data_IF_756638949617
#
_entry.id   IF_756638949617
#
_cell.length_a   1.000
_cell.length_b   1.000
_cell.length_c   1.000
_cell.angle_alpha   90.00
_cell.angle_beta   90.00
_cell.angle_gamma   90.00
#
_symmetry.space_group_name_H-M   'P 1'
#
loop_
_entity.id
_entity.type
_entity.pdbx_description
1 polymer ?
#
# COMPACT_ATOMS: atom_id res chain seq x y z
N UNK A 1 42.72 -22.86 -19.96
CA UNK A 1 41.77 -22.68 -20.19
C UNK A 1 40.50 -23.53 -19.23
N UNK A 2 40.47 -24.55 -19.30
CA UNK A 2 39.32 -25.60 -18.47
C UNK A 2 39.06 -25.14 -17.23
N UNK A 3 40.04 -24.76 -16.11
CA UNK A 3 40.21 -24.44 -14.75
C UNK A 3 39.48 -23.03 -14.58
N UNK A 4 39.69 -22.28 -15.40
CA UNK A 4 38.94 -20.95 -15.11
C UNK A 4 37.40 -21.17 -15.41
N UNK A 5 37.27 -21.65 -16.42
CA UNK A 5 35.75 -21.82 -16.24
C UNK A 5 34.93 -23.13 -15.54
N UNK A 6 35.52 -23.61 -15.22
CA UNK A 6 35.05 -24.56 -13.69
C UNK A 6 35.07 -23.46 -12.76
N UNK A 7 36.31 -22.73 -12.27
CA UNK A 7 36.12 -22.30 -11.18
C UNK A 7 34.93 -20.46 -11.34
N UNK A 8 34.21 -20.26 -12.36
CA UNK A 8 33.20 -19.43 -12.81
C UNK A 8 32.10 -20.07 -12.57
N UNK A 9 31.99 -21.19 -12.91
CA UNK A 9 30.85 -22.22 -12.84
C UNK A 9 30.15 -22.60 -11.61
N UNK A 10 31.59 -22.67 -10.79
CA UNK A 10 31.14 -22.84 -8.94
C UNK A 10 31.13 -21.84 -8.55
N UNK A 11 31.66 -20.66 -8.65
CA UNK A 11 31.12 -19.37 -8.13
C UNK A 11 29.53 -19.01 -8.68
N UNK A 12 29.44 -19.08 -9.85
CA UNK A 12 27.86 -18.89 -10.13
C UNK A 12 26.98 -19.69 -9.24
N UNK A 13 27.08 -21.07 -9.04
CA UNK A 13 26.49 -21.61 -8.18
C UNK A 13 26.60 -21.71 -6.98
N UNK A 14 27.27 -21.53 -6.38
CA UNK A 14 27.53 -21.43 -4.95
C UNK A 14 26.56 -19.36 -4.83
N UNK A 15 26.49 -18.72 -5.86
CA UNK A 15 26.22 -17.55 -5.34
C UNK A 15 24.76 -17.43 -5.22
N UNK A 16 24.43 -19.03 -6.53
CA UNK A 16 22.72 -19.42 -6.81
C UNK A 16 22.40 -19.53 -5.90
N UNK A 17 22.91 -20.93 -5.14
CA UNK A 17 22.43 -21.60 -3.63
C UNK A 17 22.55 -20.51 -2.62
N UNK A 18 23.45 -19.82 -2.38
CA UNK A 18 22.94 -18.66 -1.36
C UNK A 18 22.36 -17.29 -1.59
N UNK A 19 21.94 -16.97 -2.84
CA UNK A 19 20.76 -16.50 -3.30
C UNK A 19 19.37 -17.09 -2.79
N UNK A 20 19.14 -17.92 -3.00
CA UNK A 20 17.71 -19.14 -3.20
C UNK A 20 17.62 -19.51 -1.59
N UNK A 21 18.66 -19.89 -0.80
CA UNK A 21 18.93 -20.12 1.06
C UNK A 21 18.62 -19.25 1.38
N UNK A 22 18.89 -17.53 1.06
CA UNK A 22 18.89 -16.59 1.51
C UNK A 22 17.20 -16.50 1.40
N UNK A 23 16.35 -16.35 0.24
CA UNK A 23 15.12 -16.21 -0.02
C UNK A 23 14.07 -16.91 0.49
N UNK A 24 14.45 -18.54 0.72
CA UNK A 24 13.63 -19.13 1.81
C UNK A 24 13.84 -18.59 3.24
N UNK A 25 15.18 -18.43 3.70
CA UNK A 25 14.81 -17.84 4.79
C UNK A 25 14.19 -16.67 5.24
N UNK A 26 14.19 -15.84 4.57
CA UNK A 26 13.53 -14.75 4.42
C UNK A 26 12.00 -14.42 3.99
N UNK A 27 11.04 -15.54 3.29
CA UNK A 27 10.01 -15.68 3.12
C UNK A 27 9.35 -16.74 3.97
N UNK A 28 10.17 -17.49 4.52
CA UNK A 28 9.53 -18.81 5.68
C UNK A 28 9.72 -19.06 6.53
N UNK A 29 11.37 -18.58 7.22
CA UNK A 29 12.01 -19.12 8.32
C UNK A 29 12.25 -17.56 9.45
N UNK A 30 12.37 -16.32 8.60
CA UNK A 30 12.58 -15.44 9.34
C UNK A 30 11.65 -14.57 10.41
N UNK A 31 11.29 -14.43 11.40
CA UNK A 31 10.16 -13.82 12.19
C UNK A 31 10.03 -12.44 11.58
N UNK A 32 8.63 -12.15 11.57
CA UNK A 32 8.19 -10.89 11.23
C UNK A 32 8.59 -10.03 12.26
N UNK A 33 8.34 -8.51 11.85
CA UNK A 33 8.68 -7.39 12.46
C UNK A 33 7.92 -7.16 13.27
N UNK A 34 8.08 -6.46 14.44
CA UNK A 34 7.25 -5.56 15.29
C UNK A 34 6.48 -4.44 14.98
N UNK A 35 6.02 -4.18 14.03
CA UNK A 35 5.37 -2.98 13.02
C UNK A 35 4.93 -2.17 14.05
N UNK A 36 4.87 -2.52 15.44
CA UNK A 36 4.97 -1.15 16.59
C UNK A 36 6.00 -0.99 16.70
N UNK A 37 6.98 -1.14 16.56
CA UNK A 37 8.41 -0.55 16.61
C UNK A 37 8.41 0.91 15.37
N UNK A 38 7.84 1.10 14.34
CA UNK A 38 7.45 1.98 13.45
C UNK A 38 6.87 3.20 14.21
N UNK A 39 5.19 2.50 15.01
CA UNK A 39 4.58 3.64 15.40
C UNK A 39 3.45 2.94 15.74
N UNK A 40 2.89 4.03 16.61
CA UNK A 40 1.66 3.32 17.61
C UNK A 40 0.62 2.91 16.27
N UNK A 41 0.80 4.28 15.22
CA UNK A 41 -0.82 4.44 14.39
C UNK A 41 -0.33 4.04 13.11
N UNK A 42 -0.98 3.50 11.86
CA UNK A 42 -1.04 2.83 10.61
C UNK A 42 -2.42 3.51 9.82
N UNK A 43 -2.05 4.41 8.92
CA UNK A 43 -2.97 4.41 7.92
C UNK A 43 -3.22 3.81 6.54
N UNK A 44 -4.08 3.46 6.17
CA UNK A 44 -4.50 2.25 5.19
C UNK A 44 -5.60 3.53 4.21
N UNK A 45 -5.36 3.77 3.19
CA UNK A 45 -6.28 4.11 1.88
C UNK A 45 -7.17 2.99 1.02
N UNK A 46 -8.03 3.72 0.84
CA UNK A 46 -9.00 3.02 0.44
C UNK A 46 -9.18 1.21 1.61
N UNK A 47 -9.41 1.41 2.37
CA UNK A 47 -9.84 0.69 3.79
C UNK A 47 -10.90 0.12 3.57
N UNK A 48 -12.22 0.69 3.54
CA UNK A 48 -13.50 -0.35 3.44
C UNK A 48 -14.04 -1.32 2.63
N UNK A 49 -12.78 -2.22 1.51
CA UNK A 49 -13.43 -3.17 1.09
C UNK A 49 -12.03 -4.11 0.58
N UNK A 50 -12.19 -5.23 0.39
CA UNK A 50 -11.05 -6.11 -0.69
C UNK A 50 -9.44 -6.05 0.67
N UNK A 51 -8.47 -5.75 -0.42
CA UNK A 51 -7.19 -5.81 0.55
C UNK A 51 -7.07 -5.28 1.37
N UNK A 52 -7.82 -3.78 0.92
CA UNK A 52 -7.08 -2.41 1.98
C UNK A 52 -7.98 -3.29 3.38
N UNK A 53 -9.15 -3.74 3.61
CA UNK A 53 -10.26 -3.58 4.40
C UNK A 53 -9.70 -5.25 5.38
N UNK A 54 -9.21 -5.89 4.97
CA UNK A 54 -8.42 -7.34 5.03
C UNK A 54 -7.22 -6.79 5.71
N UNK A 55 -6.08 -5.51 5.25
CA UNK A 55 -4.69 -4.98 6.08
C UNK A 55 -5.50 -4.40 7.50
N UNK A 56 -6.51 -3.72 6.99
CA UNK A 56 -7.08 -3.14 8.45
C UNK A 56 -7.03 -4.08 9.23
N UNK A 57 -8.14 -4.91 9.28
CA UNK A 57 -8.35 -6.21 10.44
C UNK A 57 -7.01 -6.59 10.35
N UNK A 58 -5.97 -6.68 9.93
CA UNK A 58 -4.23 -7.49 10.10
C UNK A 58 -3.65 -6.64 11.33
N UNK A 59 -3.88 -5.48 10.84
CA UNK A 59 -3.06 -4.79 11.89
C UNK A 59 -3.74 -4.44 13.00
N UNK A 60 -4.64 -4.17 13.37
CA UNK A 60 -5.59 -3.99 14.48
C UNK A 60 -5.08 -5.17 15.26
N UNK A 61 -5.21 -6.55 14.70
CA UNK A 61 -4.68 -7.79 15.39
C UNK A 61 -3.53 -7.62 16.29
N UNK A 62 -2.66 -7.31 15.17
CA UNK A 62 -1.55 -6.68 15.78
C UNK A 62 -1.12 -5.60 16.94
N UNK A 63 -2.55 -5.14 17.07
CA UNK A 63 -2.50 -3.90 17.78
C UNK A 63 -2.38 -2.18 17.81
N UNK A 64 -1.94 -2.52 16.34
CA UNK A 64 -1.59 -0.76 15.72
C UNK A 64 -3.46 0.19 15.63
N UNK A 65 -3.35 1.05 16.15
CA UNK A 65 -3.95 1.97 16.04
C UNK A 65 -3.91 2.34 14.51
N UNK A 66 -5.57 2.45 14.01
CA UNK A 66 -5.44 2.83 12.72
C UNK A 66 -6.47 4.13 12.09
N UNK A 67 -5.60 4.79 11.32
CA UNK A 67 -6.41 5.88 10.17
C UNK A 67 -7.14 5.06 9.15
N UNK A 68 -8.43 4.97 8.85
CA UNK A 68 -9.04 4.70 7.91
C UNK A 68 -9.64 5.24 7.18
N UNK A 69 -9.16 5.31 5.32
CA UNK A 69 -8.89 6.28 4.53
C UNK A 69 -9.69 5.90 3.55
N UNK A 70 -11.03 6.32 3.03
CA UNK A 70 -12.20 5.77 2.25
C UNK A 70 -12.35 6.90 2.01
N UNK A 71 -13.10 7.10 0.24
CA UNK A 71 -14.67 8.30 -0.22
C UNK A 71 -15.74 7.73 0.79
N UNK A 72 -16.52 6.80 0.94
CA UNK A 72 -17.92 6.67 1.77
C UNK A 72 -17.28 6.50 3.62
N UNK A 73 -18.06 7.46 4.26
CA UNK A 73 -18.12 7.74 5.32
C UNK A 73 -18.97 6.43 6.24
N UNK A 74 -19.96 6.12 5.81
CA UNK A 74 -20.73 4.97 6.36
C UNK A 74 -20.01 3.50 6.49
N UNK A 75 -19.86 3.32 5.26
CA UNK A 75 -18.40 2.41 4.70
C UNK A 75 -17.24 2.23 5.71
N UNK A 76 -16.53 3.30 6.18
CA UNK A 76 -15.78 3.58 7.18
C UNK A 76 -16.09 3.34 8.27
N UNK A 77 -17.45 3.78 8.91
CA UNK A 77 -17.66 3.76 10.32
C UNK A 77 -18.27 2.04 10.22
N UNK A 78 -18.88 1.44 9.32
CA UNK A 78 -19.32 -0.05 9.11
C UNK A 78 -17.77 -1.44 9.41
N UNK A 79 -16.76 -0.92 8.59
CA UNK A 79 -15.66 -1.02 8.84
C UNK A 79 -14.68 -1.01 10.25
N UNK A 80 -15.29 0.00 10.70
CA UNK A 80 -14.06 0.35 12.42
C UNK A 80 -15.31 -0.33 13.08
N UNK A 81 -16.72 -0.07 13.21
CA UNK A 81 -17.52 -1.22 14.07
C UNK A 81 -17.19 -2.71 14.28
N UNK A 82 -16.77 -3.07 12.88
CA UNK A 82 -16.52 -4.53 13.09
C UNK A 82 -15.27 -4.95 13.46
N UNK A 83 -14.25 -3.64 13.48
CA UNK A 83 -13.14 -4.13 14.07
C UNK A 83 -12.88 -4.28 15.13
N UNK A 84 -13.62 -3.12 15.84
CA UNK A 84 -13.89 -2.87 17.71
C UNK A 84 -14.57 -3.70 18.01
N UNK A 85 -15.23 -4.80 17.03
CA UNK A 85 -16.16 -5.58 17.55
C UNK A 85 -15.54 -6.54 17.87
N UNK A 86 -14.28 -7.25 17.02
CA UNK A 86 -13.33 -7.84 16.82
C UNK A 86 -12.27 -8.12 17.43
N UNK A 87 -12.07 -7.38 17.80
CA UNK A 87 -10.46 -7.05 18.98
C UNK A 87 -10.65 -6.01 19.90
N UNK A 88 -11.90 -5.60 20.64
CA UNK A 88 -12.53 -4.61 21.51
C UNK A 88 -12.04 -3.23 21.33
N UNK A 89 -12.27 -2.38 22.21
CA UNK A 89 -12.04 -0.76 22.50
C UNK A 89 -10.96 -0.57 22.77
N UNK A 90 -9.78 -0.97 22.41
CA UNK A 90 -8.71 -0.67 22.86
C UNK A 90 -7.84 -0.54 21.51
N UNK A 91 -7.94 -0.76 20.27
CA UNK A 91 -8.09 -0.24 19.23
C UNK A 91 -8.38 0.89 18.74
N UNK A 92 -7.93 1.92 19.01
CA UNK A 92 -8.11 3.85 18.22
C UNK A 92 -8.52 3.34 17.04
N UNK A 93 -9.59 4.13 16.49
CA UNK A 93 -9.93 4.11 14.71
C UNK A 93 -10.21 5.31 14.88
N UNK A 94 -9.62 6.64 13.47
CA UNK A 94 -9.80 7.26 12.58
C UNK A 94 -10.69 7.79 11.45
N UNK A 95 -11.80 7.48 11.44
CA UNK A 95 -11.95 7.97 9.62
C UNK A 95 -11.86 9.05 9.18
N UNK A 96 -10.90 8.82 7.83
CA UNK A 96 -10.62 10.40 7.01
C UNK A 96 -11.82 9.75 5.67
N UNK A 97 -13.08 10.51 5.59
CA UNK A 97 -13.71 10.39 4.11
C UNK A 97 -13.07 11.31 3.59
N UNK A 98 -12.41 11.18 1.88
CA UNK A 98 -11.78 11.81 1.30
C UNK A 98 -11.97 10.80 -0.12
N UNK A 99 -12.41 11.54 -1.29
CA UNK A 99 -12.64 11.18 -2.59
C UNK A 99 -11.40 11.36 -3.61
N UNK A 100 -10.28 11.00 -3.73
CA UNK A 100 -9.17 11.04 -3.82
C UNK A 100 -8.75 11.32 -5.42
N UNK A 101 -10.32 11.16 -6.33
CA UNK A 101 -10.07 11.54 -7.51
C UNK A 101 -10.63 12.68 -8.08
N UNK A 102 -11.79 13.18 -6.85
CA UNK A 102 -12.16 14.78 -7.20
C UNK A 102 -11.50 15.76 -5.93
N UNK A 103 -10.37 15.28 -5.42
CA UNK A 103 -9.46 15.77 -4.32
C UNK A 103 -8.03 15.91 -5.23
N UNK A 104 -7.95 17.56 -4.59
CA UNK A 104 -6.54 17.80 -5.20
C UNK A 104 -5.64 18.02 -4.32
N UNK A 105 -4.46 18.52 -4.69
CA UNK A 105 -3.04 18.32 -3.48
C UNK A 105 -3.24 18.41 -2.22
N UNK A 106 -3.52 20.23 -2.24
CA UNK A 106 -3.92 20.81 -0.72
C UNK A 106 -5.20 20.35 -0.40
N UNK A 107 -6.02 19.85 -0.83
CA UNK A 107 -6.99 19.02 -0.26
C UNK A 107 -6.89 17.81 1.00
N UNK A 108 -6.24 16.97 0.32
CA UNK A 108 -5.71 15.95 0.43
C UNK A 108 -4.75 15.80 1.34
N UNK A 109 -3.64 16.88 1.57
CA UNK A 109 -2.63 17.26 2.69
C UNK A 109 -3.43 18.23 3.86
N UNK A 110 -4.61 19.03 3.60
CA UNK A 110 -5.31 19.32 4.57
C UNK A 110 -5.96 18.28 5.36
N UNK A 111 -6.83 17.05 4.57
CA UNK A 111 -7.46 16.08 5.31
C UNK A 111 -6.41 15.29 6.31
N UNK A 112 -5.69 14.81 5.50
CA UNK A 112 -4.54 14.14 6.19
C UNK A 112 -3.86 14.85 7.63
N UNK A 113 -3.23 16.15 6.78
CA UNK A 113 -2.84 17.05 8.56
C UNK A 113 -3.67 17.07 9.76
N UNK A 114 -4.79 17.10 9.56
CA UNK A 114 -6.31 17.38 10.49
C UNK A 114 -6.15 15.96 11.16
N UNK A 115 -6.48 14.42 10.16
CA UNK A 115 -6.62 13.74 10.34
C UNK A 115 -5.69 12.94 11.62
N UNK A 116 -4.75 13.42 11.55
CA UNK A 116 -3.23 12.68 12.02
C UNK A 116 -2.43 12.98 13.27
N UNK A 117 -2.91 14.26 13.27
CA UNK A 117 -2.46 15.21 14.43
C UNK A 117 -2.50 14.96 16.04
N UNK A 118 -1.59 14.98 16.15
CA UNK A 118 -1.13 14.05 17.41
C UNK A 118 -1.16 12.54 17.42
N UNK A 119 -1.12 12.08 16.56
CA UNK A 119 -1.08 10.95 16.45
C UNK A 119 0.71 10.45 16.18
N UNK A 120 0.81 9.08 16.56
CA UNK A 120 2.63 8.69 16.52
C UNK A 120 2.49 8.00 15.08
N UNK A 121 2.46 8.38 13.77
CA UNK A 121 2.02 7.62 12.40
C UNK A 121 3.24 6.75 12.56
N UNK A 122 3.57 5.50 12.69
CA UNK A 122 4.43 4.27 12.04
C UNK A 122 4.75 3.74 10.62
N UNK A 123 3.21 3.83 10.14
CA UNK A 123 2.88 2.75 9.44
C UNK A 123 1.87 3.70 8.18
N UNK A 124 2.13 3.55 7.02
CA UNK A 124 1.59 4.07 5.63
C UNK A 124 1.17 3.05 4.40
N UNK A 125 0.05 2.61 4.18
CA UNK A 125 -0.33 1.53 3.51
C UNK A 125 -1.16 2.33 2.74
N UNK A 126 -0.59 2.69 1.20
CA UNK A 126 -1.33 3.03 -0.06
C UNK A 126 -1.66 2.33 -0.82
N UNK A 127 -2.97 2.38 -0.35
CA UNK A 127 -3.82 0.72 -0.80
C UNK A 127 -4.68 1.24 -1.78
N UNK A 128 -5.60 2.30 -1.76
CA UNK A 128 -6.61 2.91 -3.04
C UNK A 128 -5.98 2.92 -4.35
N UNK A 129 -7.13 2.17 -5.18
CA UNK A 129 -6.83 1.96 -6.53
C UNK A 129 -7.96 1.95 -7.01
N UNK A 130 -8.00 2.03 -8.73
CA UNK A 130 -9.36 1.76 -9.41
C UNK A 130 -8.44 0.97 -10.51
N UNK A 131 -9.26 0.08 -11.12
CA UNK A 131 -9.25 -0.71 -12.43
C UNK A 131 -10.47 -0.46 -13.25
N UNK A 132 -10.46 -0.89 -14.96
CA UNK A 132 -11.74 -1.38 -15.67
C UNK A 132 -11.90 -2.68 -15.26
N UNK A 133 -13.87 -2.45 -14.99
CA UNK A 133 -14.34 -3.47 -14.64
C UNK A 133 -14.34 -4.57 -16.13
N UNK A 134 -14.09 -4.19 -17.20
CA UNK A 134 -14.13 -5.46 -18.10
C UNK A 134 -12.98 -4.88 -19.27
N UNK A 135 -12.42 -6.45 -19.91
CA UNK A 135 -11.30 -5.97 -20.65
C UNK A 135 -12.08 -4.95 -21.78
N UNK A 136 -11.06 -3.53 -22.38
CA UNK A 136 -11.19 -2.59 -22.93
C UNK A 136 -9.93 -2.52 -23.73
N UNK A 137 -10.60 -2.06 -25.00
CA UNK A 137 -9.31 -1.27 -26.34
C UNK A 137 -9.08 0.04 -25.66
N UNK A 138 -7.70 0.15 -25.49
CA UNK A 138 -6.95 1.95 -24.98
C UNK A 138 -8.06 2.97 -25.68
N UNK A 139 -8.27 3.02 -27.07
CA UNK A 139 -9.17 4.06 -27.67
C UNK A 139 -10.03 4.56 -27.53
N UNK A 140 -11.22 3.55 -26.46
CA UNK A 140 -12.45 3.12 -25.88
C UNK A 140 -12.37 4.03 -24.79
N UNK A 141 -11.04 4.26 -23.81
CA UNK A 141 -11.81 4.79 -23.00
C UNK A 141 -11.83 6.35 -22.94
N UNK A 142 -12.61 6.98 -21.86
CA UNK A 142 -12.91 8.13 -21.84
C UNK A 142 -11.74 9.11 -21.32
N UNK A 143 -11.87 10.34 -21.89
CA UNK A 143 -10.70 10.59 -21.12
C UNK A 143 -10.59 11.14 -19.61
N UNK A 144 -11.68 11.29 -19.19
CA UNK A 144 -12.19 11.35 -17.44
C UNK A 144 -11.70 10.55 -16.78
N UNK A 145 -11.76 8.56 -17.51
CA UNK A 145 -11.13 7.93 -16.55
C UNK A 145 -10.02 7.86 -16.52
N UNK A 146 -9.59 8.26 -17.93
CA UNK A 146 -8.15 8.22 -18.21
C UNK A 146 -7.13 9.16 -16.86
N UNK A 147 -7.76 9.95 -16.93
CA UNK A 147 -7.53 10.84 -15.68
C UNK A 147 -8.15 10.51 -14.18
N UNK A 148 -8.67 9.96 -13.89
CA UNK A 148 -9.17 9.60 -12.46
C UNK A 148 -8.17 8.14 -12.42
N UNK A 149 -7.92 7.07 -13.12
CA UNK A 149 -7.25 6.33 -12.64
C UNK A 149 -5.36 6.72 -12.81
N UNK A 150 -5.22 7.71 -13.41
CA UNK A 150 -3.98 8.26 -12.75
C UNK A 150 -4.31 8.77 -11.11
N UNK A 151 -4.94 10.04 -11.06
CA UNK A 151 -5.55 10.39 -10.35
C UNK A 151 -5.56 9.66 -8.74
N UNK A 152 -5.86 8.52 -9.05
CA UNK A 152 -6.52 7.46 -7.84
C UNK A 152 -5.19 6.69 -7.79
N UNK A 153 -4.68 6.47 -8.59
CA UNK A 153 -3.40 5.04 -8.77
C UNK A 153 -2.05 5.72 -8.78
N UNK A 154 -2.09 6.77 -8.84
CA UNK A 154 -0.39 7.30 -8.77
C UNK A 154 -0.45 8.96 -7.92
N UNK A 155 -1.55 9.48 -8.13
CA UNK A 155 -1.20 10.59 -7.30
C UNK A 155 -1.52 10.61 -6.48
N UNK A 156 -2.71 9.72 -5.89
CA UNK A 156 -3.10 9.61 -4.46
C UNK A 156 -1.92 8.95 -3.56
N UNK A 157 -1.40 8.30 -3.87
CA UNK A 157 -0.04 7.79 -3.24
C UNK A 157 1.19 8.46 -2.96
N UNK A 158 1.42 9.82 -4.03
CA UNK A 158 2.37 10.47 -3.91
C UNK A 158 1.87 11.21 -2.90
N UNK A 159 0.63 12.32 -3.09
CA UNK A 159 0.25 13.27 -2.38
C UNK A 159 0.21 12.76 -0.39
N UNK A 160 -0.99 11.85 -0.67
CA UNK A 160 -0.70 10.91 0.74
C UNK A 160 1.21 10.69 1.43
N UNK A 161 1.57 10.49 1.04
CA UNK A 161 3.01 10.21 1.26
C UNK A 161 3.50 11.50 1.58
N UNK A 162 3.62 12.73 0.45
CA UNK A 162 4.30 13.29 0.86
C UNK A 162 3.70 14.16 2.34
N UNK A 163 2.31 14.08 2.75
CA UNK A 163 1.70 14.96 3.61
C UNK A 163 2.03 14.07 4.68
N UNK A 164 2.58 12.73 4.70
CA UNK A 164 2.77 11.72 5.87
C UNK A 164 4.25 11.92 6.43
N UNK A 165 5.17 12.06 5.40
CA UNK A 165 6.21 11.84 5.32
C UNK A 165 7.58 12.58 6.55
N UNK A 166 7.47 13.62 6.60
CA UNK A 166 7.56 14.94 7.63
C UNK A 166 7.06 14.37 8.85
N UNK A 167 6.40 13.65 9.33
CA UNK A 167 6.31 13.36 10.76
C UNK A 167 7.59 12.00 11.04
N UNK A 168 7.05 11.07 9.90
CA UNK A 168 7.84 9.76 9.77
C UNK A 168 9.44 9.96 10.01
N UNK A 169 10.09 11.10 9.43
CA UNK A 169 11.42 11.54 9.13
C UNK A 169 12.09 12.25 10.81
N UNK A 170 10.83 13.43 11.14
CA UNK A 170 11.25 13.73 12.86
C UNK A 170 11.66 12.50 13.57
N UNK A 171 10.75 11.11 13.59
CA UNK A 171 11.10 10.58 14.70
C UNK A 171 12.29 9.45 14.05
N UNK A 172 12.80 9.68 12.46
CA UNK A 172 13.98 8.68 12.09
C UNK A 172 13.33 7.42 11.84
N UNK A 173 11.67 7.47 12.11
CA UNK A 173 10.88 6.17 11.86
C UNK A 173 9.52 5.88 11.41
N UNK A 174 9.24 5.03 10.39
CA UNK A 174 8.35 4.95 9.48
C UNK A 174 8.91 3.62 8.27
N UNK A 175 7.44 3.35 8.01
CA UNK A 175 7.41 2.32 7.20
C UNK A 175 6.24 3.06 5.87
N UNK A 176 6.49 2.79 5.01
CA UNK A 176 5.72 2.97 3.76
C UNK A 176 5.43 1.74 2.62
N UNK A 177 4.07 1.57 2.68
CA UNK A 177 4.07 0.01 1.52
C UNK A 177 2.80 0.51 0.19
N UNK A 178 3.04 0.19 -0.76
CA UNK A 178 2.29 0.87 -2.00
C UNK A 178 2.03 -0.36 -2.58
N UNK A 179 0.81 -0.62 -2.60
CA UNK A 179 0.11 -1.73 -3.23
C UNK A 179 0.26 -1.74 -4.68
N UNK A 180 1.35 -2.25 -5.31
CA UNK A 180 1.27 -2.84 -6.57
C UNK A 180 0.35 -3.62 -7.35
N UNK A 181 0.54 -3.89 -8.82
CA UNK A 181 -0.09 -5.10 -9.11
C UNK A 181 0.76 -5.96 -10.10
N UNK A 182 0.64 -7.25 -10.40
CA UNK A 182 1.74 -8.19 -10.77
C UNK A 182 2.12 -7.79 -12.27
N UNK A 183 0.91 -6.68 -13.00
CA UNK A 183 0.40 -6.49 -13.93
C UNK A 183 1.54 -5.47 -14.39
N UNK A 184 2.42 -5.46 -13.74
CA UNK A 184 3.26 -4.05 -13.81
C UNK A 184 5.07 -5.42 -13.29
N UNK A 185 4.62 -5.87 -12.90
CA UNK A 185 6.34 -6.43 -12.58
C UNK A 185 6.98 -8.03 -13.44
N UNK A 186 5.62 -8.70 -13.23
CA UNK A 186 5.50 -10.03 -14.03
C UNK A 186 4.61 -10.48 -14.78
N UNK A 187 3.61 -9.50 -15.29
CA UNK A 187 3.43 -9.62 -16.90
C UNK A 187 3.90 -8.89 -17.93
N UNK A 188 4.90 -9.34 -18.62
CA UNK A 188 5.28 -8.60 -19.19
C UNK A 188 4.13 -8.06 -20.59
N UNK A 189 3.02 -8.03 -21.00
CA UNK A 189 1.97 -7.72 -21.67
C UNK A 189 0.24 -8.20 -20.99
N UNK A 190 -0.42 -6.92 -20.67
CA UNK A 190 -1.45 -7.43 -19.99
C UNK A 190 -2.68 -6.09 -21.42
N UNK A 191 -2.74 -7.03 -22.13
CA UNK A 191 -3.51 -6.42 -22.89
C UNK A 191 -5.16 -6.67 -22.72
N UNK A 192 -5.55 -5.42 -22.96
CA UNK A 192 -7.23 -4.91 -22.74
C UNK A 192 -6.73 -4.18 -21.21
N UNK A 193 -5.97 -4.06 -20.28
CA UNK A 193 -5.52 -3.35 -19.01
C UNK A 193 -4.73 -2.77 -19.00
N UNK A 194 -3.90 -2.14 -20.37
CA UNK A 194 -3.20 -1.06 -20.72
C UNK A 194 -2.99 -0.09 -20.04
N UNK A 195 -3.84 0.61 -19.30
CA UNK A 195 -4.19 1.92 -18.62
C UNK A 195 -3.64 1.42 -17.39
N UNK A 196 -4.32 0.61 -16.55
CA UNK A 196 -4.27 -0.18 -15.52
C UNK A 196 -2.87 -0.82 -15.19
N UNK A 197 -2.43 -1.41 -16.03
CA UNK A 197 -0.83 -1.62 -16.17
C UNK A 197 0.09 -0.81 -15.96
N UNK A 198 -0.16 0.38 -17.01
CA UNK A 198 0.89 1.32 -16.84
C UNK A 198 0.52 2.63 -15.33
N UNK A 199 -0.63 2.46 -15.03
CA UNK A 199 -0.82 3.15 -13.72
C UNK A 199 -0.34 2.42 -12.24
N UNK A 200 -0.09 1.21 -12.20
CA UNK A 200 0.77 0.27 -11.63
C UNK A 200 2.36 0.31 -11.74
N UNK A 201 3.11 0.94 -13.12
CA UNK A 201 3.93 0.08 -13.51
C UNK A 201 5.36 0.94 -12.32
#
# INVERSE_FOLDING_TARGET
MLVGVSGIGFFSLCYRLFTNARWIYKMFIRSPKNLRDYGLWAIITGSTDGIGKALAFELASKGLNLVCMARNLSKLESTAAEIRHKFGQRIKIRNIALDFDKSGPTEISSAIHHGIQGLDIGLLVNNVGITNSHPKFFHEFEPEFIESMVRVNVEAAIWVTRAVIPGMMKKKKGAIVNIGSGSSATVSSYPLFTLYAASKA
#
